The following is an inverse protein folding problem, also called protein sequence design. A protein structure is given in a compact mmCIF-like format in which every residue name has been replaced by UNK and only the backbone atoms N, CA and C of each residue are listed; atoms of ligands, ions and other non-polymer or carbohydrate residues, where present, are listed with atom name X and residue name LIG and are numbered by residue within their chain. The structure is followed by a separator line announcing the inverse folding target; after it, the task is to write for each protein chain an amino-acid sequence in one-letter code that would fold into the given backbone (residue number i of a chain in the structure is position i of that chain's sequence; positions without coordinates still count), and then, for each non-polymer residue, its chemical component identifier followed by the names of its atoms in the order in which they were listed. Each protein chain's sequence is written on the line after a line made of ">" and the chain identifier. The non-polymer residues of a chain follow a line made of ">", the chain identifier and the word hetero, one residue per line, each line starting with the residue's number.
data_IF_478931726898
#
_entry.id   IF_478931726898
#
_cell.length_a   1.000
_cell.length_b   1.000
_cell.length_c   1.000
_cell.angle_alpha   90.00
_cell.angle_beta   90.00
_cell.angle_gamma   90.00
#
_symmetry.space_group_name_H-M   'P 1'
#
loop_
_entity.id
_entity.type
_entity.pdbx_description
1 polymer ?
2 non-polymer ?
3 non-polymer ?
4 water ?
#
# COMPACT_ATOMS: atom_id res chain seq x y z
N UNK A 1 -25.18 18.48 -2.45
CA UNK A 1 -25.89 17.26 -2.73
C UNK A 1 -25.64 16.34 -1.59
N UNK A 2 -26.68 15.70 -1.10
CA UNK A 2 -26.59 14.59 -0.20
C UNK A 2 -26.23 13.38 -1.01
N UNK A 3 -25.13 12.72 -0.69
CA UNK A 3 -24.71 11.53 -1.40
C UNK A 3 -24.97 10.28 -0.57
N UNK A 4 -24.60 9.14 -1.14
CA UNK A 4 -24.78 7.85 -0.50
C UNK A 4 -24.06 7.86 0.85
N UNK A 5 -24.60 7.10 1.81
CA UNK A 5 -24.03 7.07 3.15
C UNK A 5 -23.96 5.63 3.67
N UNK A 6 -22.92 5.35 4.45
CA UNK A 6 -22.76 4.03 5.04
C UNK A 6 -22.42 4.14 6.52
N UNK A 7 -22.68 3.11 7.27
CA UNK A 7 -22.32 3.02 8.66
C UNK A 7 -21.01 2.29 8.80
N UNK A 8 -20.09 2.90 9.49
CA UNK A 8 -18.83 2.32 9.87
C UNK A 8 -18.60 2.46 11.39
N UNK A 9 -18.17 1.39 11.99
CA UNK A 9 -17.85 1.31 13.40
C UNK A 9 -16.48 0.75 13.61
N UNK A 10 -15.70 1.42 14.43
CA UNK A 10 -14.47 0.83 14.95
C UNK A 10 -14.85 -0.04 16.13
N UNK A 11 -14.56 -1.34 16.03
CA UNK A 11 -14.99 -2.32 17.02
C UNK A 11 -14.15 -2.18 18.29
N UNK A 12 -14.57 -2.82 19.40
CA UNK A 12 -13.79 -2.63 20.63
C UNK A 12 -12.33 -3.01 20.51
N UNK A 13 -12.01 -4.03 19.70
CA UNK A 13 -10.60 -4.40 19.51
C UNK A 13 -9.85 -3.29 18.76
N UNK A 14 -10.55 -2.63 17.83
CA UNK A 14 -10.01 -1.48 17.12
C UNK A 14 -9.71 -0.32 18.07
N UNK A 15 -10.62 -0.05 19.00
CA UNK A 15 -10.40 1.01 19.99
C UNK A 15 -9.28 0.65 20.96
N UNK A 16 -9.27 -0.60 21.42
CA UNK A 16 -8.29 -1.05 22.40
C UNK A 16 -6.88 -1.05 21.85
N UNK A 17 -6.75 -1.32 20.55
CA UNK A 17 -5.43 -1.40 19.92
C UNK A 17 -5.01 -0.07 19.30
N UNK A 18 -5.72 1.00 19.66
CA UNK A 18 -5.35 2.34 19.26
C UNK A 18 -5.35 2.57 17.76
N UNK A 19 -6.41 2.14 17.08
CA UNK A 19 -6.46 2.26 15.62
C UNK A 19 -7.55 3.21 15.13
N UNK A 20 -8.19 3.93 16.06
CA UNK A 20 -9.27 4.84 15.70
C UNK A 20 -8.81 5.91 14.70
N UNK A 21 -7.74 6.62 15.04
CA UNK A 21 -7.26 7.71 14.19
C UNK A 21 -6.80 7.21 12.84
N UNK A 22 -6.13 6.06 12.85
CA UNK A 22 -5.63 5.45 11.63
C UNK A 22 -6.75 5.11 10.65
N UNK A 23 -7.85 4.60 11.20
CA UNK A 23 -9.03 4.27 10.39
C UNK A 23 -9.68 5.52 9.82
N UNK A 24 -9.87 6.52 10.67
CA UNK A 24 -10.44 7.79 10.22
C UNK A 24 -9.59 8.47 9.15
N UNK A 25 -8.28 8.48 9.36
CA UNK A 25 -7.34 9.09 8.41
C UNK A 25 -7.48 8.46 7.02
N UNK A 26 -7.72 7.15 6.98
CA UNK A 26 -7.89 6.47 5.70
C UNK A 26 -9.14 6.93 4.97
N UNK A 27 -10.23 7.10 5.70
CA UNK A 27 -11.46 7.55 5.05
C UNK A 27 -11.39 9.03 4.66
N UNK A 28 -10.68 9.84 5.44
CA UNK A 28 -10.49 11.25 5.07
C UNK A 28 -9.61 11.36 3.85
N UNK A 29 -8.53 10.58 3.82
CA UNK A 29 -7.56 10.63 2.73
C UNK A 29 -8.21 10.26 1.40
N UNK A 30 -9.18 9.35 1.47
CA UNK A 30 -9.86 8.80 0.30
C UNK A 30 -10.75 9.86 -0.35
N UNK A 31 -11.18 10.82 0.47
CA UNK A 31 -12.02 11.91 -0.01
C UNK A 31 -13.46 11.80 0.45
N UNK A 32 -13.75 10.80 1.28
CA UNK A 32 -15.08 10.65 1.84
C UNK A 32 -15.36 11.68 2.93
N UNK A 33 -16.63 12.00 3.14
CA UNK A 33 -17.03 13.06 4.07
C UNK A 33 -17.62 12.48 5.35
N UNK A 34 -17.07 12.84 6.49
CA UNK A 34 -17.62 12.44 7.79
C UNK A 34 -18.95 13.11 8.04
N UNK A 35 -19.96 12.33 8.22
CA UNK A 35 -21.27 12.82 8.38
C UNK A 35 -21.80 12.67 9.77
N UNK A 36 -21.30 11.71 10.49
CA UNK A 36 -21.73 11.48 11.85
C UNK A 36 -20.69 10.74 12.63
N UNK A 37 -20.56 11.05 13.89
CA UNK A 37 -19.62 10.36 14.76
C UNK A 37 -19.99 10.42 16.23
N UNK A 38 -19.97 9.24 16.80
CA UNK A 38 -20.11 9.04 18.22
C UNK A 38 -19.27 7.91 18.84
N UNK A 39 -19.36 7.78 20.15
CA UNK A 39 -18.52 6.89 20.93
C UNK A 39 -19.32 6.48 22.08
N UNK A 40 -19.52 5.20 22.15
CA UNK A 40 -20.51 4.61 23.01
C UNK A 40 -20.16 3.19 23.35
N UNK A 41 -20.70 2.72 24.47
CA UNK A 41 -20.72 1.33 24.75
C UNK A 41 -22.11 0.93 24.49
N UNK A 42 -22.33 0.18 23.44
CA UNK A 42 -23.67 -0.31 23.15
C UNK A 42 -24.08 -1.48 24.02
N UNK A 43 -25.38 -1.61 24.15
CA UNK A 43 -26.07 -2.57 24.95
C UNK A 43 -26.25 -3.89 24.20
N UNK A 67 -18.24 -7.35 21.81
CA UNK A 67 -19.33 -6.68 21.10
C UNK A 67 -19.87 -5.49 21.86
N UNK A 68 -20.25 -5.75 23.11
CA UNK A 68 -20.57 -4.70 24.08
C UNK A 68 -19.51 -4.83 25.17
N UNK A 69 -18.38 -5.38 24.78
CA UNK A 69 -17.25 -5.63 25.66
C UNK A 69 -16.42 -4.37 25.86
N UNK A 70 -16.92 -3.24 25.35
CA UNK A 70 -16.23 -1.98 25.45
C UNK A 70 -16.74 -0.92 24.47
N UNK A 71 -16.08 0.24 24.44
CA UNK A 71 -16.48 1.37 23.59
C UNK A 71 -16.30 1.07 22.11
N UNK A 72 -17.19 1.59 21.28
CA UNK A 72 -17.04 1.54 19.82
C UNK A 72 -17.16 2.95 19.27
N UNK A 73 -16.47 3.22 18.17
CA UNK A 73 -16.64 4.49 17.47
C UNK A 73 -17.65 4.26 16.35
N UNK A 74 -18.78 4.95 16.41
CA UNK A 74 -19.83 4.79 15.41
C UNK A 74 -19.79 5.97 14.47
N UNK A 75 -19.79 5.68 13.17
CA UNK A 75 -19.57 6.72 12.19
C UNK A 75 -20.51 6.58 11.01
N UNK A 76 -20.82 7.71 10.38
CA UNK A 76 -21.53 7.69 9.12
C UNK A 76 -20.69 8.45 8.12
N UNK A 77 -20.25 7.76 7.07
CA UNK A 77 -19.44 8.40 6.04
C UNK A 77 -20.24 8.56 4.76
N UNK A 78 -19.93 9.61 4.00
CA UNK A 78 -20.74 9.97 2.85
C UNK A 78 -19.91 10.21 1.59
N UNK A 79 -20.38 9.67 0.48
CA UNK A 79 -19.79 9.94 -0.82
C UNK A 79 -20.24 8.92 -1.85
N UNK A 80 -19.96 9.22 -3.12
CA UNK A 80 -20.33 8.33 -4.21
C UNK A 80 -19.80 6.92 -3.97
N UNK A 81 -20.72 5.96 -3.93
CA UNK A 81 -20.36 4.56 -3.83
C UNK A 81 -19.69 4.18 -2.53
N UNK A 82 -19.93 4.96 -1.48
CA UNK A 82 -19.25 4.77 -0.20
C UNK A 82 -19.52 3.41 0.46
N UNK A 83 -20.71 2.85 0.24
CA UNK A 83 -21.03 1.55 0.86
C UNK A 83 -20.10 0.44 0.41
N UNK A 84 -20.02 0.22 -0.90
CA UNK A 84 -19.17 -0.84 -1.44
C UNK A 84 -17.68 -0.50 -1.31
N UNK A 85 -17.35 0.77 -1.55
CA UNK A 85 -15.96 1.21 -1.47
C UNK A 85 -15.41 1.07 -0.05
N UNK A 86 -16.19 1.44 0.96
CA UNK A 86 -15.73 1.29 2.33
C UNK A 86 -15.49 -0.20 2.64
N UNK A 87 -16.26 -1.08 2.02
CA UNK A 87 -16.05 -2.51 2.25
C UNK A 87 -14.74 -2.96 1.62
N UNK A 88 -14.44 -2.41 0.45
CA UNK A 88 -13.18 -2.69 -0.24
C UNK A 88 -12.01 -2.18 0.61
N UNK A 89 -12.17 -0.99 1.17
CA UNK A 89 -11.12 -0.38 1.97
C UNK A 89 -10.82 -1.19 3.25
N UNK A 90 -11.85 -1.83 3.78
CA UNK A 90 -11.72 -2.70 4.95
C UNK A 90 -11.04 -4.03 4.64
N UNK A 91 -11.33 -4.57 3.47
CA UNK A 91 -10.86 -5.91 3.13
C UNK A 91 -11.96 -6.93 3.34
N UNK A 92 -11.64 -8.20 3.18
CA UNK A 92 -12.63 -9.25 3.34
C UNK A 92 -13.05 -9.41 4.78
N UNK A 93 -14.23 -10.00 5.00
CA UNK A 93 -14.73 -10.30 6.33
C UNK A 93 -13.67 -10.96 7.22
N UNK A 94 -12.99 -11.95 6.66
CA UNK A 94 -11.85 -12.57 7.33
C UNK A 94 -10.56 -11.85 6.96
N UNK A 95 -9.77 -11.44 7.97
CA UNK A 95 -8.46 -10.80 7.74
C UNK A 95 -7.52 -11.73 6.96
N UNK A 96 -7.64 -13.04 7.16
CA UNK A 96 -6.86 -14.02 6.39
C UNK A 96 -7.03 -13.90 4.88
N UNK A 97 -8.20 -13.42 4.44
CA UNK A 97 -8.49 -13.27 3.02
C UNK A 97 -8.35 -11.81 2.60
N UNK A 98 -8.02 -10.96 3.57
CA UNK A 98 -7.87 -9.52 3.31
C UNK A 98 -6.46 -9.21 2.79
N UNK A 99 -6.39 -8.35 1.79
CA UNK A 99 -5.11 -8.02 1.16
C UNK A 99 -4.40 -6.87 1.86
N UNK A 100 -3.05 -6.88 1.84
CA UNK A 100 -2.27 -5.77 2.38
C UNK A 100 -2.67 -4.50 1.65
N UNK A 101 -2.72 -3.40 2.39
CA UNK A 101 -3.28 -2.16 1.86
C UNK A 101 -4.66 -1.90 2.43
N UNK A 102 -5.40 -2.97 2.70
CA UNK A 102 -6.70 -2.84 3.34
C UNK A 102 -6.55 -2.74 4.84
N UNK A 103 -7.59 -2.22 5.50
CA UNK A 103 -7.56 -2.06 6.95
C UNK A 103 -7.38 -3.40 7.66
N UNK A 104 -8.21 -4.40 7.34
CA UNK A 104 -8.07 -5.69 8.00
C UNK A 104 -6.78 -6.40 7.56
N UNK A 105 -6.38 -6.18 6.32
CA UNK A 105 -5.15 -6.78 5.83
C UNK A 105 -3.90 -6.25 6.51
N UNK A 106 -3.88 -4.96 6.83
CA UNK A 106 -2.71 -4.37 7.46
C UNK A 106 -2.68 -4.61 8.97
N UNK A 107 -3.85 -4.75 9.61
CA UNK A 107 -3.91 -4.60 11.06
C UNK A 107 -4.42 -5.79 11.90
N UNK A 108 -4.99 -6.83 11.30
CA UNK A 108 -5.47 -7.91 12.16
C UNK A 108 -5.41 -9.33 11.58
N UNK A 109 -5.78 -10.29 12.42
CA UNK A 109 -5.50 -11.68 12.13
C UNK A 109 -6.76 -12.57 12.12
N UNK A 110 -7.63 -12.42 13.11
CA UNK A 110 -8.76 -13.32 13.28
C UNK A 110 -10.12 -12.72 12.90
N UNK A 111 -11.02 -13.58 12.46
CA UNK A 111 -12.36 -13.16 12.03
C UNK A 111 -13.16 -12.57 13.19
N UNK A 112 -12.97 -13.11 14.39
CA UNK A 112 -13.66 -12.60 15.57
C UNK A 112 -13.00 -11.34 16.14
N UNK A 113 -11.86 -10.95 15.59
CA UNK A 113 -11.18 -9.73 16.04
C UNK A 113 -10.76 -8.95 14.81
N UNK A 114 -11.75 -8.49 14.04
CA UNK A 114 -11.48 -7.92 12.74
C UNK A 114 -11.69 -6.39 12.74
N UNK A 115 -11.53 -5.80 13.93
CA UNK A 115 -11.43 -4.34 14.20
C UNK A 115 -12.49 -3.36 13.67
N UNK A 116 -13.14 -3.66 12.55
CA UNK A 116 -14.03 -2.70 11.94
C UNK A 116 -15.29 -3.36 11.37
N UNK A 117 -16.35 -2.57 11.20
CA UNK A 117 -17.60 -3.00 10.57
C UNK A 117 -17.98 -1.98 9.52
N UNK A 118 -18.54 -2.46 8.40
CA UNK A 118 -19.13 -1.56 7.43
C UNK A 118 -20.40 -2.19 6.87
N UNK A 119 -21.43 -1.37 6.64
CA UNK A 119 -22.68 -1.84 6.04
C UNK A 119 -22.42 -2.56 4.72
N UNK A 120 -23.14 -3.65 4.49
CA UNK A 120 -22.94 -4.42 3.26
C UNK A 120 -23.81 -3.99 2.07
N UNK A 121 -24.78 -3.11 2.32
CA UNK A 121 -25.59 -2.53 1.25
C UNK A 121 -26.20 -1.20 1.65
N UNK A 122 -26.74 -0.47 0.67
CA UNK A 122 -27.45 0.78 0.94
C UNK A 122 -28.58 0.57 1.95
N UNK A 123 -29.37 -0.49 1.75
CA UNK A 123 -30.48 -0.78 2.65
C UNK A 123 -30.02 -1.08 4.06
N UNK A 124 -29.01 -1.95 4.19
CA UNK A 124 -28.39 -2.19 5.50
C UNK A 124 -27.91 -0.87 6.09
N UNK A 125 -27.21 -0.08 5.28
CA UNK A 125 -26.65 1.19 5.74
C UNK A 125 -27.74 2.09 6.30
N UNK A 126 -28.81 2.27 5.54
CA UNK A 126 -29.92 3.11 5.96
C UNK A 126 -30.52 2.65 7.29
N UNK A 127 -30.65 1.34 7.47
CA UNK A 127 -31.15 0.77 8.70
C UNK A 127 -30.16 0.96 9.85
N UNK A 128 -28.88 0.71 9.58
CA UNK A 128 -27.85 0.79 10.61
C UNK A 128 -27.67 2.25 11.09
N UNK A 129 -27.68 3.17 10.14
CA UNK A 129 -27.56 4.60 10.45
C UNK A 129 -28.72 5.06 11.34
N UNK A 130 -29.94 4.69 10.97
CA UNK A 130 -31.12 5.04 11.75
C UNK A 130 -31.09 4.43 13.15
N UNK A 131 -30.48 3.25 13.27
CA UNK A 131 -30.41 2.53 14.56
C UNK A 131 -29.39 3.19 15.50
N UNK A 132 -28.26 3.62 14.96
CA UNK A 132 -27.16 4.13 15.78
C UNK A 132 -27.19 5.65 15.97
N UNK A 133 -27.71 6.36 14.97
CA UNK A 133 -27.71 7.82 15.02
C UNK A 133 -29.13 8.39 15.09
N UNK A 134 -29.31 9.42 15.89
CA UNK A 134 -30.52 10.25 15.84
C UNK A 134 -30.32 11.22 14.69
N UNK A 135 -31.42 11.71 14.07
CA UNK A 135 -31.26 12.56 12.89
C UNK A 135 -30.47 13.84 13.18
N UNK A 136 -30.48 14.27 14.44
CA UNK A 136 -29.73 15.43 14.90
C UNK A 136 -28.23 15.23 14.73
N UNK A 137 -27.80 13.98 14.79
CA UNK A 137 -26.38 13.65 14.86
C UNK A 137 -25.72 13.47 13.49
N UNK A 138 -26.50 13.63 12.44
CA UNK A 138 -25.97 13.65 11.09
C UNK A 138 -25.82 15.11 10.67
N UNK A 139 -24.58 15.57 10.52
CA UNK A 139 -24.31 16.98 10.23
C UNK A 139 -24.31 17.26 8.74
N UNK A 140 -25.07 18.27 8.32
CA UNK A 140 -25.05 18.70 6.93
C UNK A 140 -23.95 19.73 6.71
N UNK A 141 -23.02 19.42 5.81
CA UNK A 141 -21.94 20.37 5.46
C UNK A 141 -21.35 20.04 4.10
N UNK A 142 -20.53 20.95 3.57
CA UNK A 142 -19.84 20.70 2.31
C UNK A 142 -18.32 20.87 2.45
N UNK A 143 -17.58 19.85 2.06
CA UNK A 143 -16.12 19.93 1.98
C UNK A 143 -15.83 20.98 0.92
N UNK A 144 -14.95 21.93 1.23
CA UNK A 144 -14.68 22.99 0.25
C UNK A 144 -13.90 22.44 -0.93
N UNK A 145 -13.17 21.36 -0.71
CA UNK A 145 -12.41 20.70 -1.78
C UNK A 145 -13.28 19.75 -2.62
N UNK A 146 -14.59 19.80 -2.41
CA UNK A 146 -15.52 18.85 -3.03
C UNK A 146 -15.39 18.85 -4.56
N UNK A 147 -15.17 20.03 -5.12
CA UNK A 147 -15.07 20.18 -6.57
C UNK A 147 -13.82 19.52 -7.15
N UNK A 148 -12.89 19.16 -6.27
CA UNK A 148 -11.68 18.44 -6.69
C UNK A 148 -11.80 16.94 -6.44
N UNK A 149 -12.89 16.52 -5.84
CA UNK A 149 -13.15 15.11 -5.59
C UNK A 149 -14.28 14.61 -6.50
N UNK A 150 -15.28 15.47 -6.71
CA UNK A 150 -16.45 15.14 -7.50
C UNK A 150 -16.59 16.05 -8.71
N UNK A 151 -16.71 15.43 -9.88
CA UNK A 151 -16.82 16.17 -11.13
C UNK A 151 -18.10 17.02 -11.13
N UNK B 1 -0.87 -19.85 25.23
CA UNK B 1 -0.97 -20.70 24.04
C UNK B 1 0.18 -20.45 23.07
N UNK B 2 0.80 -21.54 22.60
CA UNK B 2 1.90 -21.46 21.64
C UNK B 2 1.37 -21.51 20.21
N UNK B 3 1.64 -20.48 19.43
CA UNK B 3 1.11 -20.44 18.06
C UNK B 3 2.18 -20.66 17.00
N UNK B 4 1.75 -20.77 15.76
CA UNK B 4 2.64 -21.02 14.62
C UNK B 4 3.76 -19.99 14.53
N UNK B 5 4.95 -20.42 14.08
CA UNK B 5 6.07 -19.51 13.91
C UNK B 5 6.66 -19.58 12.50
N UNK B 6 7.22 -18.45 12.04
CA UNK B 6 7.86 -18.41 10.74
C UNK B 6 9.23 -17.75 10.87
N UNK B 7 10.10 -17.99 9.90
CA UNK B 7 11.37 -17.28 9.85
C UNK B 7 11.30 -16.15 8.84
N UNK B 8 11.66 -14.94 9.26
CA UNK B 8 11.70 -13.79 8.36
C UNK B 8 13.06 -13.10 8.44
N UNK B 9 13.61 -12.76 7.28
CA UNK B 9 14.88 -12.06 7.24
C UNK B 9 14.79 -10.77 6.42
N UNK B 10 15.37 -9.70 6.94
CA UNK B 10 15.56 -8.51 6.13
C UNK B 10 16.88 -8.73 5.42
N UNK B 11 16.83 -8.78 4.09
CA UNK B 11 18.02 -9.06 3.28
C UNK B 11 18.98 -7.86 3.28
N UNK B 12 20.24 -8.06 2.80
CA UNK B 12 21.21 -6.95 2.81
C UNK B 12 20.75 -5.67 2.09
N UNK B 13 20.00 -5.80 1.00
CA UNK B 13 19.48 -4.60 0.34
C UNK B 13 18.46 -3.87 1.22
N UNK B 14 17.71 -4.64 2.00
CA UNK B 14 16.74 -4.07 2.93
C UNK B 14 17.40 -3.31 4.06
N UNK B 15 18.51 -3.84 4.56
CA UNK B 15 19.30 -3.14 5.58
C UNK B 15 19.96 -1.88 5.00
N UNK B 16 20.60 -2.02 3.84
CA UNK B 16 21.29 -0.90 3.19
C UNK B 16 20.34 0.22 2.79
N UNK B 17 19.11 -0.12 2.43
CA UNK B 17 18.15 0.88 2.01
C UNK B 17 17.31 1.42 3.17
N UNK B 18 17.70 1.05 4.39
CA UNK B 18 17.07 1.59 5.59
C UNK B 18 15.62 1.20 5.80
N UNK B 19 15.30 -0.07 5.57
CA UNK B 19 13.91 -0.50 5.68
C UNK B 19 13.67 -1.48 6.82
N UNK B 20 14.58 -1.55 7.76
CA UNK B 20 14.43 -2.50 8.87
C UNK B 20 13.20 -2.15 9.68
N UNK B 21 13.15 -0.90 10.14
CA UNK B 21 12.08 -0.44 11.01
C UNK B 21 10.74 -0.53 10.33
N UNK B 22 10.69 -0.11 9.07
CA UNK B 22 9.45 -0.20 8.29
C UNK B 22 8.91 -1.63 8.23
N UNK B 23 9.81 -2.59 7.98
CA UNK B 23 9.39 -3.99 7.91
C UNK B 23 8.90 -4.52 9.25
N UNK B 24 9.67 -4.27 10.32
CA UNK B 24 9.24 -4.74 11.64
C UNK B 24 7.90 -4.10 12.02
N UNK B 25 7.77 -2.81 11.73
CA UNK B 25 6.56 -2.06 12.07
C UNK B 25 5.30 -2.64 11.42
N UNK B 26 5.41 -3.11 10.19
CA UNK B 26 4.30 -3.80 9.51
C UNK B 26 3.89 -5.09 10.22
N UNK B 27 4.85 -5.84 10.72
CA UNK B 27 4.52 -7.08 11.43
C UNK B 27 3.93 -6.82 12.82
N UNK B 28 4.42 -5.78 13.50
CA UNK B 28 3.82 -5.40 14.77
C UNK B 28 2.40 -4.92 14.56
N UNK B 29 2.20 -4.06 13.56
CA UNK B 29 0.86 -3.52 13.27
C UNK B 29 -0.16 -4.61 12.98
N UNK B 30 0.27 -5.68 12.29
CA UNK B 30 -0.60 -6.79 11.91
C UNK B 30 -1.10 -7.56 13.12
N UNK B 31 -0.31 -7.54 14.19
CA UNK B 31 -0.67 -8.25 15.41
C UNK B 31 0.22 -9.43 15.76
N UNK B 32 1.25 -9.70 14.93
CA UNK B 32 2.13 -10.83 15.16
C UNK B 32 3.13 -10.55 16.28
N UNK B 33 3.68 -11.61 16.84
CA UNK B 33 4.55 -11.50 18.02
C UNK B 33 5.99 -11.80 17.65
N UNK B 34 6.91 -10.93 18.07
CA UNK B 34 8.32 -11.15 17.81
C UNK B 34 8.86 -12.14 18.82
N UNK B 35 9.45 -13.23 18.32
CA UNK B 35 9.85 -14.35 19.16
C UNK B 35 11.37 -14.51 19.14
N UNK B 36 12.02 -13.85 18.19
CA UNK B 36 13.47 -13.94 18.06
C UNK B 36 13.98 -12.89 17.09
N UNK B 37 15.12 -12.29 17.41
CA UNK B 37 15.76 -11.37 16.48
C UNK B 37 17.24 -11.22 16.75
N UNK B 38 18.03 -11.36 15.68
CA UNK B 38 19.47 -11.13 15.72
C UNK B 38 19.93 -10.45 14.43
N UNK B 39 21.13 -9.89 14.45
CA UNK B 39 21.64 -9.07 13.37
C UNK B 39 23.05 -9.58 13.13
N UNK B 40 23.27 -10.17 11.97
CA UNK B 40 24.52 -10.85 11.68
C UNK B 40 24.89 -10.74 10.21
N UNK B 41 26.17 -10.85 9.92
CA UNK B 41 26.61 -11.13 8.56
C UNK B 41 26.78 -12.64 8.51
N UNK B 42 25.90 -13.31 7.79
CA UNK B 42 25.87 -14.76 7.85
C UNK B 42 26.97 -15.37 6.98
N UNK B 43 27.45 -16.54 7.37
CA UNK B 43 28.43 -17.24 6.54
C UNK B 43 27.76 -17.74 5.26
N UNK B 44 28.54 -17.83 4.19
CA UNK B 44 28.05 -18.39 2.93
C UNK B 44 27.64 -19.86 3.11
N UNK B 45 28.26 -20.50 4.07
CA UNK B 45 27.94 -21.89 4.36
C UNK B 45 26.57 -22.01 4.90
N UNK B 46 26.24 -21.14 5.82
CA UNK B 46 24.92 -21.07 6.42
C UNK B 46 23.84 -20.80 5.35
N UNK B 47 24.13 -19.87 4.43
CA UNK B 47 23.16 -19.54 3.39
C UNK B 47 22.97 -20.66 2.36
N UNK B 48 24.05 -21.36 2.03
CA UNK B 48 23.95 -22.52 1.16
C UNK B 48 23.01 -23.56 1.75
N UNK B 49 23.01 -23.67 3.07
CA UNK B 49 22.12 -24.62 3.75
C UNK B 49 20.71 -24.04 3.85
N UNK B 50 20.63 -22.73 4.10
CA UNK B 50 19.34 -22.04 4.14
C UNK B 50 18.59 -22.27 2.85
N UNK B 51 19.28 -22.16 1.72
CA UNK B 51 18.65 -22.26 0.41
C UNK B 51 18.93 -23.60 -0.28
N UNK B 52 19.28 -24.61 0.50
CA UNK B 52 19.74 -25.89 -0.03
C UNK B 52 18.84 -26.49 -1.11
N UNK B 53 17.53 -26.28 -0.99
CA UNK B 53 16.56 -26.79 -1.96
C UNK B 53 16.75 -26.23 -3.36
N UNK B 54 17.37 -25.05 -3.47
CA UNK B 54 17.54 -24.38 -4.75
C UNK B 54 18.96 -24.56 -5.27
N UNK B 55 19.66 -25.58 -4.77
CA UNK B 55 21.08 -25.76 -5.03
C UNK B 55 21.45 -25.96 -6.50
N UNK B 56 20.47 -26.32 -7.32
CA UNK B 56 20.74 -26.56 -8.74
C UNK B 56 20.31 -25.41 -9.65
N UNK B 57 19.51 -24.50 -9.10
CA UNK B 57 19.11 -23.29 -9.81
C UNK B 57 20.34 -22.47 -10.22
N UNK B 58 20.28 -21.83 -11.39
CA UNK B 58 21.39 -21.02 -11.90
C UNK B 58 21.74 -19.90 -10.93
N UNK B 59 20.72 -19.32 -10.31
CA UNK B 59 20.91 -18.15 -9.44
C UNK B 59 21.41 -18.51 -8.04
N UNK B 60 21.48 -19.80 -7.72
CA UNK B 60 21.87 -20.27 -6.39
C UNK B 60 23.22 -19.75 -5.88
N UNK B 61 24.31 -19.98 -6.64
CA UNK B 61 25.61 -19.55 -6.09
C UNK B 61 25.69 -18.05 -5.86
N UNK B 62 25.09 -17.26 -6.77
CA UNK B 62 25.06 -15.81 -6.64
C UNK B 62 24.18 -15.35 -5.49
N UNK B 63 23.04 -16.02 -5.34
CA UNK B 63 22.12 -15.80 -4.21
C UNK B 63 22.83 -15.92 -2.86
N UNK B 64 23.46 -17.06 -2.62
CA UNK B 64 24.14 -17.32 -1.34
C UNK B 64 25.28 -16.35 -1.11
N UNK B 65 26.07 -16.12 -2.16
CA UNK B 65 27.13 -15.12 -2.14
C UNK B 65 26.57 -13.78 -1.71
N UNK B 66 25.52 -13.34 -2.39
CA UNK B 66 24.94 -12.02 -2.15
C UNK B 66 24.33 -11.88 -0.75
N UNK B 67 23.63 -12.91 -0.31
CA UNK B 67 22.99 -12.88 1.01
C UNK B 67 24.01 -12.85 2.16
N UNK B 68 25.28 -13.14 1.85
CA UNK B 68 26.32 -13.14 2.87
C UNK B 68 27.23 -11.92 2.69
N UNK B 69 26.87 -11.05 1.77
CA UNK B 69 27.68 -9.87 1.48
C UNK B 69 27.63 -8.84 2.61
N UNK B 70 26.47 -8.69 3.23
CA UNK B 70 26.31 -7.74 4.32
C UNK B 70 25.44 -8.28 5.44
N UNK B 71 25.25 -7.48 6.50
CA UNK B 71 24.39 -7.87 7.62
C UNK B 71 22.94 -8.04 7.17
N UNK B 72 22.29 -9.01 7.79
CA UNK B 72 20.86 -9.24 7.61
C UNK B 72 20.22 -9.17 9.00
N UNK B 73 18.92 -8.90 9.05
CA UNK B 73 18.18 -8.99 10.29
C UNK B 73 17.38 -10.30 10.28
N UNK B 74 17.74 -11.21 11.18
CA UNK B 74 17.09 -12.52 11.26
C UNK B 74 15.99 -12.50 12.33
N UNK B 75 14.79 -12.96 11.97
CA UNK B 75 13.65 -12.86 12.87
C UNK B 75 12.83 -14.12 12.98
N UNK B 76 12.28 -14.35 14.18
CA UNK B 76 11.22 -15.33 14.32
C UNK B 76 9.95 -14.60 14.74
N UNK B 77 8.90 -14.76 13.97
CA UNK B 77 7.59 -14.17 14.27
C UNK B 77 6.51 -15.20 14.55
N UNK B 78 5.63 -14.90 15.50
CA UNK B 78 4.68 -15.90 15.97
C UNK B 78 3.24 -15.40 15.84
N UNK B 79 2.35 -16.27 15.38
CA UNK B 79 0.92 -15.99 15.38
C UNK B 79 0.17 -16.92 14.45
N UNK B 80 -1.16 -16.94 14.57
CA UNK B 80 -2.00 -17.82 13.74
C UNK B 80 -1.81 -17.56 12.24
N UNK B 81 -1.41 -18.61 11.52
CA UNK B 81 -1.26 -18.56 10.09
C UNK B 81 -0.13 -17.65 9.65
N UNK B 82 0.83 -17.42 10.55
CA UNK B 82 1.88 -16.43 10.26
C UNK B 82 2.76 -16.80 9.06
N UNK B 83 2.96 -18.11 8.82
CA UNK B 83 3.76 -18.52 7.67
C UNK B 83 3.17 -18.02 6.34
N UNK B 84 1.94 -18.44 6.03
CA UNK B 84 1.32 -18.01 4.79
C UNK B 84 0.99 -16.50 4.79
N UNK B 85 0.59 -15.97 5.93
CA UNK B 85 0.28 -14.54 6.01
C UNK B 85 1.50 -13.63 5.85
N UNK B 86 2.65 -14.01 6.41
CA UNK B 86 3.86 -13.21 6.19
C UNK B 86 4.19 -13.12 4.70
N UNK B 87 4.06 -14.24 3.99
CA UNK B 87 4.28 -14.27 2.54
C UNK B 87 3.35 -13.33 1.78
N UNK B 88 2.07 -13.36 2.14
CA UNK B 88 1.11 -12.41 1.56
C UNK B 88 1.58 -10.97 1.78
N UNK B 89 2.08 -10.68 2.98
CA UNK B 89 2.47 -9.30 3.33
C UNK B 89 3.72 -8.84 2.59
N UNK B 90 4.58 -9.79 2.22
CA UNK B 90 5.80 -9.46 1.48
C UNK B 90 5.48 -9.27 0.01
N UNK B 91 4.59 -10.12 -0.49
CA UNK B 91 4.24 -10.10 -1.91
C UNK B 91 4.69 -11.39 -2.57
N UNK B 92 4.76 -11.39 -3.90
CA UNK B 92 5.24 -12.55 -4.62
C UNK B 92 6.76 -12.53 -4.62
N UNK B 93 7.39 -13.68 -4.92
CA UNK B 93 8.84 -13.76 -5.08
C UNK B 93 9.40 -12.63 -5.93
N UNK B 94 8.78 -12.40 -7.09
CA UNK B 94 9.17 -11.28 -7.95
C UNK B 94 8.38 -10.04 -7.57
N UNK B 95 9.10 -8.94 -7.27
CA UNK B 95 8.42 -7.68 -6.95
C UNK B 95 7.54 -7.20 -8.10
N UNK B 96 7.90 -7.54 -9.33
CA UNK B 96 7.11 -7.18 -10.51
C UNK B 96 5.70 -7.76 -10.46
N UNK B 97 5.56 -8.89 -9.76
CA UNK B 97 4.24 -9.51 -9.61
C UNK B 97 3.60 -9.22 -8.26
N UNK B 98 4.25 -8.38 -7.48
CA UNK B 98 3.74 -8.04 -6.15
C UNK B 98 2.86 -6.79 -6.22
N UNK B 99 1.83 -6.76 -5.39
CA UNK B 99 0.85 -5.67 -5.40
C UNK B 99 1.24 -4.57 -4.44
N UNK B 100 0.90 -3.31 -4.78
CA UNK B 100 1.08 -2.18 -3.87
C UNK B 100 0.37 -2.52 -2.57
N UNK B 101 0.95 -2.15 -1.43
CA UNK B 101 0.46 -2.60 -0.14
C UNK B 101 1.35 -3.67 0.46
N UNK B 102 1.94 -4.50 -0.39
CA UNK B 102 2.93 -5.47 0.08
C UNK B 102 4.32 -4.83 0.19
N UNK B 103 5.18 -5.46 0.99
CA UNK B 103 6.55 -4.99 1.16
C UNK B 103 7.32 -4.87 -0.17
N UNK B 104 7.28 -5.91 -1.01
CA UNK B 104 7.99 -5.83 -2.29
C UNK B 104 7.25 -4.95 -3.28
N UNK B 105 5.93 -4.94 -3.18
CA UNK B 105 5.13 -4.09 -4.05
C UNK B 105 5.47 -2.62 -3.85
N UNK B 106 5.73 -2.24 -2.60
CA UNK B 106 5.96 -0.84 -2.25
C UNK B 106 7.41 -0.41 -2.42
N UNK B 107 8.32 -1.35 -2.22
CA UNK B 107 9.72 -0.99 -1.96
C UNK B 107 10.79 -1.47 -2.96
N UNK B 108 10.50 -2.45 -3.80
CA UNK B 108 11.56 -2.88 -4.73
C UNK B 108 11.12 -3.30 -6.12
N UNK B 109 12.11 -3.62 -6.94
CA UNK B 109 11.91 -3.78 -8.39
C UNK B 109 12.29 -5.17 -8.90
N UNK B 110 13.46 -5.68 -8.50
CA UNK B 110 14.03 -6.88 -9.12
C UNK B 110 13.97 -8.10 -8.20
N UNK B 111 13.78 -9.29 -8.78
CA UNK B 111 13.73 -10.53 -7.99
C UNK B 111 15.01 -10.79 -7.18
N UNK B 112 16.14 -10.26 -7.65
CA UNK B 112 17.41 -10.48 -6.98
C UNK B 112 17.69 -9.47 -5.87
N UNK B 113 16.85 -8.45 -5.80
CA UNK B 113 16.96 -7.39 -4.80
C UNK B 113 15.57 -7.17 -4.26
N UNK B 114 15.03 -8.18 -3.59
CA UNK B 114 13.64 -8.15 -3.16
C UNK B 114 13.56 -8.11 -1.63
N UNK B 115 14.57 -7.46 -1.05
CA UNK B 115 14.69 -7.03 0.35
C UNK B 115 14.31 -7.93 1.52
N UNK B 116 13.54 -8.99 1.27
CA UNK B 116 13.07 -9.78 2.40
C UNK B 116 12.88 -11.28 2.09
N UNK B 117 12.99 -12.12 3.11
CA UNK B 117 12.75 -13.55 3.00
C UNK B 117 11.69 -13.99 4.01
N UNK B 118 10.79 -14.89 3.59
CA UNK B 118 9.95 -15.58 4.54
C UNK B 118 9.84 -17.07 4.25
N UNK B 119 9.80 -17.91 5.29
CA UNK B 119 9.63 -19.35 5.10
C UNK B 119 8.39 -19.63 4.24
N UNK B 120 8.46 -20.67 3.40
CA UNK B 120 7.38 -20.96 2.46
C UNK B 120 6.38 -21.96 3.03
N UNK B 121 6.70 -22.50 4.21
CA UNK B 121 5.85 -23.48 4.86
C UNK B 121 6.27 -23.68 6.31
N UNK B 122 5.41 -24.34 7.08
CA UNK B 122 5.71 -24.66 8.48
C UNK B 122 6.96 -25.52 8.64
N UNK B 123 7.10 -26.52 7.77
CA UNK B 123 8.28 -27.38 7.82
C UNK B 123 9.54 -26.62 7.44
N UNK B 124 9.44 -25.77 6.42
CA UNK B 124 10.53 -24.86 6.08
C UNK B 124 10.83 -23.92 7.23
N UNK B 125 9.79 -23.41 7.89
CA UNK B 125 10.00 -22.52 9.02
C UNK B 125 10.70 -23.24 10.17
N UNK B 126 10.28 -24.47 10.44
CA UNK B 126 10.93 -25.20 11.55
C UNK B 126 12.43 -25.38 11.33
N UNK B 127 12.81 -25.72 10.10
CA UNK B 127 14.22 -25.90 9.75
C UNK B 127 15.00 -24.59 9.82
N UNK B 128 14.43 -23.55 9.22
CA UNK B 128 15.10 -22.25 9.13
C UNK B 128 15.30 -21.62 10.51
N UNK B 129 14.24 -21.62 11.32
CA UNK B 129 14.33 -21.09 12.67
C UNK B 129 15.43 -21.81 13.48
N UNK B 130 15.50 -23.14 13.36
CA UNK B 130 16.53 -23.92 14.07
C UNK B 130 17.92 -23.64 13.51
N UNK B 131 18.01 -23.41 12.20
CA UNK B 131 19.28 -23.07 11.56
C UNK B 131 19.83 -21.71 12.01
N UNK B 132 18.95 -20.72 12.20
CA UNK B 132 19.38 -19.36 12.53
C UNK B 132 19.41 -19.04 14.03
N UNK B 133 18.59 -19.75 14.80
CA UNK B 133 18.49 -19.45 16.22
C UNK B 133 18.83 -20.66 17.09
N UNK B 134 19.60 -20.46 18.15
CA UNK B 134 19.73 -21.49 19.18
C UNK B 134 18.45 -21.41 20.00
N UNK B 135 18.02 -22.53 20.60
CA UNK B 135 16.84 -22.60 21.47
C UNK B 135 16.84 -21.50 22.53
N UNK B 136 17.99 -21.27 23.14
CA UNK B 136 18.11 -20.25 24.20
C UNK B 136 17.87 -18.81 23.69
N UNK B 137 17.94 -18.62 22.37
CA UNK B 137 17.82 -17.28 21.79
C UNK B 137 16.40 -16.91 21.40
N UNK B 138 15.47 -17.85 21.54
CA UNK B 138 14.07 -17.57 21.22
C UNK B 138 13.35 -17.15 22.50
N UNK B 139 12.41 -16.22 22.37
CA UNK B 139 11.78 -15.60 23.52
C UNK B 139 10.30 -15.90 23.54
N UNK B 140 9.84 -16.44 24.67
CA UNK B 140 8.44 -16.74 24.84
C UNK B 140 7.87 -15.75 25.86
N UNK B 141 6.79 -15.08 25.48
CA UNK B 141 6.18 -14.05 26.31
C UNK B 141 4.73 -13.91 25.88
N UNK B 142 3.97 -13.08 26.59
CA UNK B 142 2.56 -12.89 26.22
C UNK B 142 2.23 -11.42 25.98
N UNK B 143 1.77 -11.09 24.77
CA UNK B 143 1.28 -9.74 24.46
C UNK B 143 0.09 -9.44 25.34
N UNK B 144 0.13 -8.32 26.06
CA UNK B 144 -0.97 -7.97 26.96
C UNK B 144 -2.31 -7.81 26.24
N UNK B 145 -2.29 -7.25 25.02
CA UNK B 145 -3.55 -7.19 24.25
C UNK B 145 -3.73 -8.38 23.31
N UNK B 146 -3.15 -9.52 23.65
CA UNK B 146 -3.31 -10.69 22.80
C UNK B 146 -4.78 -11.09 22.70
N UNK B 147 -5.56 -10.77 23.73
CA UNK B 147 -6.99 -11.11 23.72
C UNK B 147 -7.82 -10.19 22.80
N UNK B 148 -7.22 -9.12 22.29
CA UNK B 148 -7.90 -8.26 21.31
C UNK B 148 -7.50 -8.63 19.89
N UNK B 149 -6.58 -9.59 19.79
CA UNK B 149 -6.07 -10.05 18.52
C UNK B 149 -6.62 -11.44 18.24
N UNK B 150 -6.76 -12.22 19.31
CA UNK B 150 -7.28 -13.59 19.24
C UNK B 150 -8.46 -13.78 20.20
N UNK B 151 -9.56 -14.36 19.74
CA UNK B 151 -10.70 -14.57 20.64
C UNK B 151 -10.52 -15.78 21.56
N UNK C 1 23.87 4.44 -19.51
CA UNK C 1 23.28 3.80 -18.36
C UNK C 1 21.78 3.86 -18.41
N UNK C 2 21.19 3.99 -19.59
CA UNK C 2 19.82 4.28 -19.59
C UNK C 2 18.84 3.18 -19.93
N UNK C 3 17.98 3.19 -19.00
CA UNK C 3 16.75 2.54 -18.48
C UNK C 3 15.46 3.17 -18.89
N UNK C 4 14.45 2.35 -19.01
CA UNK C 4 13.11 2.75 -19.34
C UNK C 4 12.58 3.93 -18.58
N UNK C 5 11.83 4.77 -19.27
CA UNK C 5 11.22 5.89 -18.65
C UNK C 5 9.76 6.04 -18.96
N UNK C 6 9.05 6.67 -18.06
CA UNK C 6 7.69 6.95 -18.24
C UNK C 6 7.34 8.43 -17.86
N UNK C 7 6.20 8.91 -18.29
CA UNK C 7 5.74 10.23 -17.91
C UNK C 7 4.64 10.10 -16.86
N UNK C 8 4.84 10.74 -15.71
CA UNK C 8 3.84 10.75 -14.64
C UNK C 8 3.46 12.19 -14.38
N UNK C 9 2.17 12.46 -14.21
CA UNK C 9 1.77 13.82 -13.84
C UNK C 9 0.81 13.79 -12.67
N UNK C 10 1.04 14.69 -11.71
CA UNK C 10 0.07 14.96 -10.66
C UNK C 10 -0.95 15.94 -11.25
N UNK C 11 -2.20 15.50 -11.36
CA UNK C 11 -3.26 16.31 -11.94
C UNK C 11 -3.67 17.45 -11.01
N UNK C 12 -4.46 18.42 -11.50
CA UNK C 12 -4.81 19.57 -10.65
C UNK C 12 -5.50 19.20 -9.34
N UNK C 13 -6.31 18.15 -9.31
CA UNK C 13 -6.90 17.71 -8.04
C UNK C 13 -5.83 17.19 -7.07
N UNK C 14 -4.81 16.53 -7.61
CA UNK C 14 -3.71 16.04 -6.79
C UNK C 14 -2.95 17.18 -6.13
N UNK C 15 -2.73 18.24 -6.89
CA UNK C 15 -2.05 19.43 -6.38
C UNK C 15 -2.93 20.13 -5.35
N UNK C 16 -4.19 20.37 -5.71
CA UNK C 16 -5.11 21.08 -4.83
C UNK C 16 -5.32 20.35 -3.50
N UNK C 17 -5.31 19.02 -3.53
CA UNK C 17 -5.59 18.22 -2.34
C UNK C 17 -4.33 17.83 -1.57
N UNK C 18 -3.20 18.47 -1.91
CA UNK C 18 -1.97 18.29 -1.15
C UNK C 18 -1.34 16.92 -1.23
N UNK C 19 -1.25 16.34 -2.43
CA UNK C 19 -0.74 14.98 -2.57
C UNK C 19 0.56 14.86 -3.38
N UNK C 20 1.18 15.99 -3.72
CA UNK C 20 2.40 15.97 -4.53
C UNK C 20 3.51 15.13 -3.86
N UNK C 21 3.81 15.43 -2.60
CA UNK C 21 4.89 14.78 -1.89
C UNK C 21 4.58 13.32 -1.66
N UNK C 22 3.34 13.04 -1.26
CA UNK C 22 2.91 11.66 -1.01
C UNK C 22 3.06 10.81 -2.26
N UNK C 23 2.75 11.38 -3.41
CA UNK C 23 2.90 10.66 -4.67
C UNK C 23 4.38 10.43 -5.01
N UNK C 24 5.18 11.48 -4.96
CA UNK C 24 6.62 11.36 -5.20
C UNK C 24 7.26 10.38 -4.20
N UNK C 25 6.90 10.50 -2.93
CA UNK C 25 7.40 9.59 -1.88
C UNK C 25 7.25 8.11 -2.27
N UNK C 26 6.12 7.78 -2.89
CA UNK C 26 5.88 6.39 -3.25
C UNK C 26 6.78 5.90 -4.38
N UNK C 27 7.09 6.78 -5.32
CA UNK C 27 7.97 6.42 -6.42
C UNK C 27 9.41 6.34 -5.96
N UNK C 28 9.80 7.21 -5.03
CA UNK C 28 11.13 7.13 -4.44
C UNK C 28 11.26 5.85 -3.61
N UNK C 29 10.24 5.54 -2.82
CA UNK C 29 10.33 4.37 -1.92
C UNK C 29 10.42 3.08 -2.72
N UNK C 30 9.85 3.10 -3.94
CA UNK C 30 9.83 1.92 -4.80
C UNK C 30 11.22 1.64 -5.39
N UNK C 31 12.04 2.69 -5.49
CA UNK C 31 13.38 2.51 -6.05
C UNK C 31 13.53 3.17 -7.40
N UNK C 32 12.49 3.85 -7.85
CA UNK C 32 12.55 4.47 -9.16
C UNK C 32 13.40 5.74 -9.09
N UNK C 33 13.93 6.16 -10.25
CA UNK C 33 14.80 7.32 -10.31
C UNK C 33 14.11 8.50 -10.97
N UNK C 34 14.09 9.65 -10.28
CA UNK C 34 13.53 10.86 -10.87
C UNK C 34 14.50 11.45 -11.88
N UNK C 35 14.07 11.48 -13.14
CA UNK C 35 14.88 11.96 -14.26
C UNK C 35 14.49 13.37 -14.71
N UNK C 36 13.21 13.74 -14.56
CA UNK C 36 12.79 15.10 -14.86
C UNK C 36 11.58 15.54 -14.06
N UNK C 37 11.46 16.82 -13.79
CA UNK C 37 10.35 17.37 -13.07
C UNK C 37 10.15 18.89 -13.27
N UNK C 38 8.89 19.27 -13.49
CA UNK C 38 8.47 20.63 -13.62
C UNK C 38 7.07 20.86 -13.13
N UNK C 39 6.81 22.03 -12.65
CA UNK C 39 5.55 22.49 -12.19
C UNK C 39 4.98 23.57 -13.15
N UNK C 40 3.88 23.29 -13.80
CA UNK C 40 3.32 24.22 -14.77
C UNK C 40 1.85 24.30 -14.82
N UNK C 41 1.32 25.40 -15.32
CA UNK C 41 -0.04 25.43 -15.73
C UNK C 41 -0.10 25.27 -17.25
N UNK C 42 -0.42 24.07 -17.66
CA UNK C 42 -0.38 23.67 -19.01
C UNK C 42 -1.55 24.24 -19.76
N UNK C 43 -1.35 24.53 -21.04
CA UNK C 43 -2.43 25.08 -21.85
C UNK C 43 -3.41 23.97 -22.20
N UNK C 44 -4.65 24.35 -22.48
CA UNK C 44 -5.68 23.41 -22.88
C UNK C 44 -5.26 22.69 -24.16
N UNK C 45 -4.56 23.40 -25.05
CA UNK C 45 -4.14 22.79 -26.30
C UNK C 45 -3.02 21.78 -26.14
N UNK C 46 -2.14 22.01 -25.18
CA UNK C 46 -1.13 21.01 -24.80
C UNK C 46 -1.83 19.71 -24.38
N UNK C 47 -2.86 19.83 -23.55
CA UNK C 47 -3.57 18.64 -23.06
C UNK C 47 -4.35 17.95 -24.18
N UNK C 48 -4.84 18.72 -25.14
CA UNK C 48 -5.57 18.15 -26.27
C UNK C 48 -4.64 17.24 -27.06
N UNK C 49 -3.38 17.64 -27.17
CA UNK C 49 -2.37 16.78 -27.80
C UNK C 49 -1.98 15.60 -26.92
N UNK C 50 -1.84 15.83 -25.63
CA UNK C 50 -1.50 14.76 -24.68
C UNK C 50 -2.53 13.65 -24.76
N UNK C 51 -3.81 14.03 -24.82
CA UNK C 51 -4.89 13.08 -24.87
C UNK C 51 -5.49 12.94 -26.27
N UNK C 52 -4.69 13.15 -27.31
CA UNK C 52 -5.20 13.19 -28.69
C UNK C 52 -5.97 11.92 -29.09
N UNK C 53 -5.56 10.76 -28.59
CA UNK C 53 -6.23 9.52 -28.98
C UNK C 53 -7.67 9.45 -28.45
N UNK C 54 -8.01 10.34 -27.53
CA UNK C 54 -9.34 10.36 -26.92
C UNK C 54 -10.23 11.47 -27.50
N UNK C 55 -9.79 12.09 -28.60
CA UNK C 55 -10.44 13.30 -29.12
C UNK C 55 -11.94 13.18 -29.40
N UNK C 56 -12.40 11.95 -29.66
CA UNK C 56 -13.81 11.73 -29.99
C UNK C 56 -14.67 11.32 -28.79
N UNK C 57 -14.02 11.10 -27.65
CA UNK C 57 -14.74 10.70 -26.46
C UNK C 57 -15.51 11.90 -25.89
N UNK C 58 -16.67 11.62 -25.27
CA UNK C 58 -17.53 12.71 -24.77
C UNK C 58 -16.86 13.54 -23.66
N UNK C 59 -16.03 12.90 -22.85
CA UNK C 59 -15.39 13.59 -21.72
C UNK C 59 -14.16 14.40 -22.09
N UNK C 60 -13.72 14.27 -23.34
CA UNK C 60 -12.46 14.89 -23.80
C UNK C 60 -12.37 16.42 -23.64
N UNK C 61 -13.39 17.18 -24.11
CA UNK C 61 -13.23 18.62 -23.98
C UNK C 61 -13.17 19.07 -22.52
N UNK C 62 -14.00 18.46 -21.68
CA UNK C 62 -14.00 18.73 -20.26
C UNK C 62 -12.74 18.24 -19.58
N UNK C 63 -12.17 17.13 -20.06
CA UNK C 63 -10.94 16.61 -19.47
C UNK C 63 -9.74 17.54 -19.73
N UNK C 64 -9.67 18.05 -20.96
CA UNK C 64 -8.57 18.93 -21.35
C UNK C 64 -8.65 20.31 -20.65
N UNK C 65 -9.87 20.83 -20.51
CA UNK C 65 -10.06 22.10 -19.81
C UNK C 65 -9.72 21.91 -18.34
N UNK C 66 -10.17 20.79 -17.80
CA UNK C 66 -9.96 20.53 -16.40
C UNK C 66 -8.47 20.44 -16.07
N UNK C 67 -7.73 19.72 -16.93
CA UNK C 67 -6.32 19.45 -16.69
C UNK C 67 -5.49 20.72 -16.88
N UNK C 68 -6.11 21.73 -17.50
CA UNK C 68 -5.49 23.04 -17.67
C UNK C 68 -6.04 24.06 -16.69
N UNK C 69 -6.89 23.62 -15.76
CA UNK C 69 -7.54 24.54 -14.82
C UNK C 69 -6.68 24.90 -13.61
N UNK C 70 -5.69 24.06 -13.30
CA UNK C 70 -4.76 24.35 -12.22
C UNK C 70 -3.33 23.93 -12.58
N UNK C 71 -2.36 24.18 -11.67
CA UNK C 71 -1.02 23.65 -11.93
C UNK C 71 -0.97 22.13 -11.89
N UNK C 72 -0.07 21.55 -12.67
CA UNK C 72 0.22 20.13 -12.56
C UNK C 72 1.72 19.96 -12.32
N UNK C 73 2.07 18.85 -11.70
CA UNK C 73 3.47 18.46 -11.59
C UNK C 73 3.76 17.44 -12.68
N UNK C 74 4.64 17.80 -13.60
CA UNK C 74 4.99 16.88 -14.70
C UNK C 74 6.30 16.19 -14.37
N UNK C 75 6.33 14.86 -14.50
CA UNK C 75 7.51 14.10 -14.09
C UNK C 75 7.91 13.03 -15.09
N UNK C 76 9.21 12.76 -15.14
CA UNK C 76 9.72 11.61 -15.88
C UNK C 76 10.39 10.69 -14.88
N UNK C 77 9.90 9.46 -14.73
CA UNK C 77 10.49 8.51 -13.81
C UNK C 77 11.15 7.39 -14.57
N UNK C 78 12.25 6.88 -14.03
CA UNK C 78 13.11 5.96 -14.75
C UNK C 78 13.42 4.69 -13.96
N UNK C 79 13.38 3.54 -14.63
CA UNK C 79 13.69 2.28 -13.98
C UNK C 79 13.20 1.09 -14.79
N UNK C 80 13.68 -0.10 -14.46
CA UNK C 80 13.25 -1.30 -15.15
C UNK C 80 11.74 -1.46 -15.00
N UNK C 81 11.06 -1.59 -16.13
CA UNK C 81 9.63 -1.83 -16.15
C UNK C 81 8.77 -0.69 -15.61
N UNK C 82 9.33 0.53 -15.58
CA UNK C 82 8.67 1.62 -14.88
C UNK C 82 7.32 1.99 -15.47
N UNK C 83 7.17 1.88 -16.79
CA UNK C 83 5.91 2.22 -17.46
C UNK C 83 4.76 1.39 -16.89
N UNK C 84 4.88 0.08 -16.99
CA UNK C 84 3.81 -0.79 -16.52
C UNK C 84 3.71 -0.78 -14.99
N UNK C 85 4.86 -0.72 -14.32
CA UNK C 85 4.87 -0.75 -12.85
C UNK C 85 4.20 0.48 -12.24
N UNK C 86 4.40 1.65 -12.86
CA UNK C 86 3.77 2.87 -12.37
C UNK C 86 2.24 2.80 -12.45
N UNK C 87 1.74 2.20 -13.54
CA UNK C 87 0.30 2.02 -13.71
C UNK C 87 -0.24 1.15 -12.58
N UNK C 88 0.47 0.07 -12.27
CA UNK C 88 0.07 -0.80 -11.15
C UNK C 88 -0.03 0.02 -9.88
N UNK C 89 0.96 0.87 -9.65
CA UNK C 89 1.04 1.68 -8.43
C UNK C 89 -0.09 2.71 -8.34
N UNK C 90 -0.57 3.19 -9.49
CA UNK C 90 -1.68 4.13 -9.55
C UNK C 90 -3.03 3.47 -9.34
N UNK C 91 -3.16 2.23 -9.81
CA UNK C 91 -4.43 1.54 -9.79
C UNK C 91 -5.05 1.56 -11.19
N UNK C 92 -6.36 1.41 -11.27
CA UNK C 92 -7.04 1.44 -12.56
C UNK C 92 -7.43 2.87 -12.90
N UNK C 93 -7.85 3.12 -14.14
CA UNK C 93 -8.31 4.45 -14.55
C UNK C 93 -9.41 4.94 -13.60
N UNK C 94 -10.34 4.05 -13.29
CA UNK C 94 -11.39 4.31 -12.31
C UNK C 94 -10.94 3.98 -10.91
N UNK C 95 -10.95 5.00 -10.02
CA UNK C 95 -10.61 4.76 -8.61
C UNK C 95 -11.51 3.69 -7.98
N UNK C 96 -12.75 3.58 -8.47
CA UNK C 96 -13.68 2.58 -7.94
C UNK C 96 -13.14 1.17 -8.09
N UNK C 97 -12.35 0.95 -9.13
CA UNK C 97 -11.80 -0.38 -9.37
C UNK C 97 -10.35 -0.51 -8.92
N UNK C 98 -9.80 0.54 -8.32
CA UNK C 98 -8.41 0.49 -7.88
C UNK C 98 -8.36 -0.07 -6.47
N UNK C 99 -7.37 -0.93 -6.20
CA UNK C 99 -7.28 -1.61 -4.92
C UNK C 99 -6.63 -0.71 -3.88
N UNK C 100 -7.04 -0.86 -2.60
CA UNK C 100 -6.36 -0.13 -1.52
C UNK C 100 -4.89 -0.48 -1.55
N UNK C 101 -4.03 0.49 -1.25
CA UNK C 101 -2.60 0.30 -1.48
C UNK C 101 -2.13 1.05 -2.70
N UNK C 102 -3.01 1.21 -3.71
CA UNK C 102 -2.67 2.01 -4.89
C UNK C 102 -2.93 3.48 -4.63
N UNK C 103 -2.36 4.34 -5.48
CA UNK C 103 -2.53 5.79 -5.30
C UNK C 103 -4.01 6.19 -5.42
N UNK C 104 -4.67 5.72 -6.48
CA UNK C 104 -6.10 6.01 -6.65
C UNK C 104 -6.96 5.25 -5.65
N UNK C 105 -6.58 4.00 -5.35
CA UNK C 105 -7.27 3.22 -4.33
C UNK C 105 -7.30 3.93 -2.99
N UNK C 106 -6.19 4.57 -2.64
CA UNK C 106 -6.09 5.23 -1.33
C UNK C 106 -6.66 6.65 -1.29
N UNK C 107 -6.61 7.38 -2.41
CA UNK C 107 -6.80 8.82 -2.32
C UNK C 107 -7.94 9.48 -3.09
N UNK C 108 -8.66 8.74 -3.92
CA UNK C 108 -9.75 9.38 -4.67
C UNK C 108 -10.86 8.43 -5.04
N UNK C 109 -11.89 8.97 -5.70
CA UNK C 109 -13.17 8.29 -5.80
C UNK C 109 -13.73 8.19 -7.22
N UNK C 110 -13.61 9.28 -7.99
CA UNK C 110 -14.22 9.38 -9.31
C UNK C 110 -13.20 9.39 -10.45
N UNK C 111 -13.63 8.85 -11.59
CA UNK C 111 -12.79 8.73 -12.78
C UNK C 111 -12.35 10.09 -13.30
N UNK C 112 -13.20 11.10 -13.15
CA UNK C 112 -12.90 12.43 -13.64
C UNK C 112 -12.04 13.23 -12.70
N UNK C 113 -11.84 12.70 -11.50
CA UNK C 113 -10.97 13.33 -10.50
C UNK C 113 -10.03 12.27 -9.92
N UNK C 114 -9.15 11.72 -10.76
CA UNK C 114 -8.37 10.56 -10.34
C UNK C 114 -6.89 10.87 -10.08
N UNK C 115 -6.65 12.11 -9.67
CA UNK C 115 -5.36 12.68 -9.20
C UNK C 115 -4.04 12.51 -9.97
N UNK C 116 -3.90 11.49 -10.80
CA UNK C 116 -2.61 11.18 -11.38
C UNK C 116 -2.75 10.64 -12.80
N UNK C 117 -1.71 10.85 -13.61
CA UNK C 117 -1.61 10.26 -14.94
C UNK C 117 -0.29 9.52 -15.09
N UNK C 118 -0.33 8.37 -15.75
CA UNK C 118 0.89 7.71 -16.17
C UNK C 118 0.72 7.13 -17.57
N UNK C 119 1.77 7.24 -18.38
CA UNK C 119 1.82 6.62 -19.72
C UNK C 119 1.38 5.16 -19.73
N UNK C 120 0.62 4.76 -20.75
CA UNK C 120 0.10 3.39 -20.80
C UNK C 120 1.02 2.38 -21.51
N UNK C 121 2.10 2.87 -22.11
CA UNK C 121 3.02 2.02 -22.86
C UNK C 121 4.30 2.81 -23.09
N UNK C 122 5.36 2.12 -23.50
CA UNK C 122 6.63 2.78 -23.79
C UNK C 122 6.48 3.82 -24.91
N UNK C 123 5.75 3.47 -25.96
CA UNK C 123 5.62 4.41 -27.08
C UNK C 123 4.83 5.66 -26.66
N UNK C 124 3.81 5.48 -25.83
CA UNK C 124 3.10 6.61 -25.27
C UNK C 124 4.02 7.44 -24.39
N UNK C 125 4.83 6.78 -23.56
CA UNK C 125 5.77 7.49 -22.69
C UNK C 125 6.74 8.35 -23.50
N UNK C 126 7.28 7.78 -24.56
CA UNK C 126 8.21 8.50 -25.41
C UNK C 126 7.59 9.75 -25.99
N UNK C 127 6.34 9.63 -26.43
CA UNK C 127 5.62 10.77 -26.98
C UNK C 127 5.33 11.80 -25.88
N UNK C 128 4.83 11.32 -24.74
CA UNK C 128 4.43 12.24 -23.67
C UNK C 128 5.61 12.98 -23.07
N UNK C 129 6.69 12.26 -22.83
CA UNK C 129 7.92 12.90 -22.33
C UNK C 129 8.42 14.01 -23.29
N UNK C 130 8.40 13.74 -24.59
CA UNK C 130 8.86 14.75 -25.56
C UNK C 130 7.92 15.94 -25.65
N UNK C 131 6.63 15.70 -25.45
CA UNK C 131 5.63 16.77 -25.47
C UNK C 131 5.78 17.72 -24.28
N UNK C 132 6.09 17.14 -23.12
CA UNK C 132 6.12 17.92 -21.89
C UNK C 132 7.53 18.38 -21.50
N UNK C 133 8.54 17.65 -21.92
CA UNK C 133 9.91 17.98 -21.52
C UNK C 133 10.79 18.31 -22.71
N UNK C 134 11.62 19.34 -22.54
CA UNK C 134 12.69 19.60 -23.49
C UNK C 134 13.83 18.67 -23.08
N UNK C 135 14.67 18.26 -24.04
CA UNK C 135 15.72 17.25 -23.77
C UNK C 135 16.64 17.65 -22.62
N UNK C 136 16.92 18.95 -22.47
CA UNK C 136 17.80 19.41 -21.41
C UNK C 136 17.13 19.41 -20.03
N UNK C 137 15.82 19.18 -19.99
CA UNK C 137 15.10 19.12 -18.71
C UNK C 137 15.12 17.70 -18.15
N UNK C 138 15.72 16.79 -18.89
CA UNK C 138 15.89 15.41 -18.45
C UNK C 138 17.29 15.25 -17.85
N UNK C 139 17.34 14.87 -16.58
CA UNK C 139 18.59 14.78 -15.84
C UNK C 139 19.19 13.38 -15.89
N UNK C 140 20.47 13.29 -16.26
CA UNK C 140 21.21 12.04 -16.14
C UNK C 140 22.04 12.10 -14.88
N UNK C 141 21.86 11.11 -14.03
CA UNK C 141 22.61 11.00 -12.78
C UNK C 141 22.48 9.56 -12.33
N UNK C 142 23.23 9.19 -11.30
CA UNK C 142 23.18 7.82 -10.83
C UNK C 142 22.95 7.70 -9.33
N UNK C 143 21.84 7.05 -8.96
CA UNK C 143 21.52 6.74 -7.58
C UNK C 143 22.63 5.91 -6.97
N UNK C 144 23.20 6.38 -5.87
CA UNK C 144 24.24 5.65 -5.14
C UNK C 144 23.75 4.25 -4.72
N UNK C 145 22.51 4.09 -4.32
CA UNK C 145 21.96 2.80 -3.96
C UNK C 145 21.43 1.96 -5.10
N UNK C 146 21.81 2.32 -6.32
CA UNK C 146 21.47 1.50 -7.50
C UNK C 146 21.90 0.04 -7.34
N UNK C 147 23.03 -0.17 -6.68
CA UNK C 147 23.55 -1.51 -6.44
C UNK C 147 22.59 -2.37 -5.62
N UNK C 148 21.77 -1.72 -4.81
CA UNK C 148 20.88 -2.45 -3.91
C UNK C 148 19.48 -2.61 -4.49
N UNK C 149 19.25 -1.97 -5.65
CA UNK C 149 17.97 -2.05 -6.33
C UNK C 149 18.07 -2.97 -7.55
N UNK C 150 19.22 -2.90 -8.23
CA UNK C 150 19.48 -3.71 -9.42
C UNK C 150 20.74 -4.54 -9.23
N UNK C 151 20.67 -5.84 -9.48
CA UNK C 151 21.90 -6.65 -9.40
C UNK C 151 22.74 -6.52 -10.67
#
# INVERSE_FOLDING_TARGET
>A
MVRERTFIAVKPDGVQRGLIGEIIKRFEAKGFKLAGMKYIQASEDLLKQHYIDLADKPFYPGLCKYMSSGPVVAMCWEGTGVVKTARVMMGETRPADSKPGTIRGDFCIEVGRNIIHGSDSVESANKEIALWFKPEELVSWTQTNESWIYE
>B
MVRERTFIAVKPDGVQRGLIGEIIKRFEAKGFKLAGMKYIQASEDLLKQHYIDLADKPFYPGLCKYMSSGPVVAMCWEGTGVVKTARVMMGETRPADSKPGTIRGDFCIEVGRNIIHGSDSVESANKEIALWFKPEELVSWTQTNESWIYE
>C
MVRERTFIAVKPDGVQRGLIGEIIKRFEAKGFKLAGMKYIQASEDLLKQHYIDLADKPFYPGLCKYMSSGPVVAMCWEGTGVVKTARVMMGETRPADSKPGTIRGDFCIEVGRNIIHGSDSVESANKEIALWFKPEELVSWTQTNESWIYE
#
